data_IF_329470309573
#
_entry.id   IF_329470309573
#
_cell.length_a   1.000
_cell.length_b   1.000
_cell.length_c   1.000
_cell.angle_alpha   90.00
_cell.angle_beta   90.00
_cell.angle_gamma   90.00
#
_symmetry.space_group_name_H-M   'P 1'
#
loop_
_entity.id
_entity.type
_entity.pdbx_description
1 polymer ?
#
# COMPACT_ATOMS: atom_id res chain seq x y z
N UNK A 1 33.83 -7.49 7.67
CA UNK A 1 32.86 -7.99 6.90
C UNK A 1 33.11 -6.45 5.54
N UNK A 2 33.13 -5.75 6.54
CA UNK A 2 32.09 -4.43 5.25
C UNK A 2 33.18 -4.15 4.63
N UNK A 3 34.59 -4.20 4.80
CA UNK A 3 35.97 -3.96 3.71
C UNK A 3 35.79 -5.22 2.60
N UNK A 4 35.63 -6.60 3.18
CA UNK A 4 35.39 -7.60 2.12
C UNK A 4 34.66 -7.15 0.72
N UNK A 5 32.99 -6.94 1.71
CA UNK A 5 31.73 -6.59 0.98
C UNK A 5 32.20 -5.40 -0.20
N UNK A 6 32.71 -4.14 0.65
CA UNK A 6 33.24 -3.23 -0.27
C UNK A 6 33.98 -3.68 -1.93
N UNK A 7 35.09 -4.50 -1.38
CA UNK A 7 35.59 -4.93 -2.39
C UNK A 7 35.18 -5.52 -3.39
N UNK A 8 34.33 -6.74 -2.71
CA UNK A 8 33.39 -7.61 -3.94
C UNK A 8 32.60 -6.20 -4.76
N UNK A 9 31.84 -5.58 -4.04
CA UNK A 9 31.12 -4.55 -4.99
C UNK A 9 32.41 -3.78 -5.99
N UNK A 10 33.37 -3.60 -5.41
CA UNK A 10 34.19 -2.58 -6.11
C UNK A 10 34.49 -3.76 -7.39
N UNK A 11 34.83 -5.08 -6.91
CA UNK A 11 34.68 -5.90 -8.35
C UNK A 11 33.96 -5.99 -9.53
N UNK A 12 32.97 -5.80 -9.24
CA UNK A 12 32.09 -5.60 -10.53
C UNK A 12 31.74 -4.34 -11.93
N UNK A 13 32.10 -4.77 -12.67
CA UNK A 13 32.41 -3.48 -13.87
C UNK A 13 31.72 -2.54 -14.44
N UNK A 14 30.37 -2.76 -14.00
CA UNK A 14 29.51 -1.63 -13.92
C UNK A 14 29.51 -0.82 -12.82
N UNK A 15 30.31 -0.80 -12.09
CA UNK A 15 30.06 0.12 -11.03
C UNK A 15 30.25 1.85 -10.79
N UNK A 16 29.33 2.49 -10.41
CA UNK A 16 29.69 4.28 -11.14
C UNK A 16 31.20 4.74 -9.79
N UNK A 17 31.18 4.22 -8.97
CA UNK A 17 32.23 4.57 -7.82
C UNK A 17 32.82 3.68 -6.88
N UNK A 18 34.01 4.02 -6.69
CA UNK A 18 34.54 3.25 -5.60
C UNK A 18 33.78 3.35 -4.05
N UNK A 19 33.64 2.37 -3.54
CA UNK A 19 33.19 2.29 -2.35
C UNK A 19 33.70 1.98 -1.08
N UNK A 20 34.11 2.45 0.24
CA UNK A 20 34.64 2.16 1.12
C UNK A 20 33.51 1.23 1.97
N UNK A 21 34.73 0.37 2.87
CA UNK A 21 33.87 -0.24 3.83
C UNK A 21 32.80 0.33 4.73
N UNK A 22 33.16 1.58 5.02
CA UNK A 22 32.43 2.22 5.71
C UNK A 22 31.07 2.88 5.38
N UNK A 23 31.30 3.43 4.01
CA UNK A 23 30.32 3.55 3.43
C UNK A 23 29.07 2.22 3.22
N UNK A 24 29.81 0.71 2.97
CA UNK A 24 29.12 -0.18 3.05
C UNK A 24 28.21 -0.29 4.42
N UNK A 25 29.13 0.12 5.42
CA UNK A 25 28.35 -0.03 6.70
C UNK A 25 27.11 0.95 6.91
N UNK A 26 26.97 1.76 6.43
CA UNK A 26 26.71 3.37 6.46
C UNK A 26 25.02 2.76 5.95
N UNK A 27 25.15 2.47 4.38
CA UNK A 27 24.26 1.97 3.44
C UNK A 27 23.30 0.63 4.35
N UNK A 28 23.92 0.15 4.73
CA UNK A 28 23.47 -1.27 5.47
C UNK A 28 22.75 -0.96 6.16
N UNK A 29 23.39 -0.15 7.54
CA UNK A 29 22.95 0.38 8.93
C UNK A 29 21.65 1.18 8.47
N UNK A 30 21.27 2.27 7.61
CA UNK A 30 20.35 3.00 7.27
C UNK A 30 19.05 2.46 6.84
N UNK A 31 19.75 0.99 5.81
CA UNK A 31 18.48 0.27 5.28
C UNK A 31 18.05 -0.40 6.60
N UNK A 32 18.61 -1.04 7.72
CA UNK A 32 18.25 -1.72 8.55
C UNK A 32 17.24 -0.83 9.03
N UNK A 33 17.83 0.54 9.71
CA UNK A 33 17.21 1.83 10.57
C UNK A 33 15.52 1.75 9.70
N UNK A 34 15.60 1.80 8.10
CA UNK A 34 14.39 2.01 7.38
C UNK A 34 13.30 0.99 7.30
N UNK A 35 14.35 -0.46 7.61
CA UNK A 35 13.22 -1.68 7.75
C UNK A 35 12.50 -1.46 8.93
N UNK A 36 13.38 -1.06 9.69
CA UNK A 36 12.48 -1.40 10.90
C UNK A 36 11.40 -0.42 11.40
N UNK A 37 11.81 1.01 10.87
CA UNK A 37 10.92 1.95 10.81
C UNK A 37 9.45 1.61 9.80
N UNK A 38 9.94 0.57 9.09
CA UNK A 38 8.08 0.10 8.19
C UNK A 38 7.93 -0.92 9.31
N UNK A 39 8.79 -1.87 9.69
CA UNK A 39 8.16 -2.75 10.36
C UNK A 39 7.36 -1.89 11.83
N UNK A 40 7.64 -0.92 12.38
CA UNK A 40 7.16 -0.23 13.27
C UNK A 40 5.76 0.53 12.86
N UNK A 41 6.07 1.18 11.73
CA UNK A 41 4.77 1.37 11.14
C UNK A 41 3.32 0.51 10.67
N UNK A 42 4.00 -0.56 10.13
CA UNK A 42 2.85 -2.23 9.31
C UNK A 42 2.92 -2.33 11.25
N UNK A 43 3.64 -2.76 12.40
CA UNK A 43 2.98 -2.99 13.47
C UNK A 43 1.47 -1.71 13.77
N UNK A 44 1.61 -0.42 13.81
CA UNK A 44 0.82 0.67 14.04
C UNK A 44 -0.49 0.21 13.63
N UNK A 45 -0.50 -0.62 12.26
CA UNK A 45 -1.83 -0.79 11.54
C UNK A 45 -2.01 -2.29 11.67
N UNK A 46 -1.51 -3.01 12.68
CA UNK A 46 -2.06 -4.48 12.82
C UNK A 46 -2.44 -4.19 14.42
N UNK A 47 -2.80 -2.91 14.96
CA UNK A 47 -3.98 -3.04 16.18
C UNK A 47 -3.78 -3.51 17.36
N UNK A 48 -2.17 -4.11 17.57
CA UNK A 48 -1.37 -4.55 18.79
C UNK A 48 -0.99 -2.84 19.69
N UNK A 49 -2.08 -2.45 20.85
CA UNK A 49 -1.34 -1.46 21.43
C UNK A 49 -0.43 -1.78 22.59
N UNK A 50 0.25 -0.42 22.55
CA UNK A 50 1.83 -0.66 23.44
C UNK A 50 1.48 -0.95 24.92
N UNK A 51 0.49 -1.20 25.75
CA UNK A 51 0.00 -1.73 26.45
C UNK A 51 -0.16 -3.64 26.37
N UNK A 52 -0.45 -4.47 25.20
CA UNK A 52 -0.40 -5.78 24.98
C UNK A 52 0.86 -5.58 24.53
N UNK A 53 2.27 -5.09 23.99
CA UNK A 53 3.39 -5.51 23.68
C UNK A 53 3.99 -5.47 25.06
N UNK A 54 3.86 -4.26 26.35
CA UNK A 54 4.38 -4.58 27.40
C UNK A 54 3.92 -5.84 28.32
N UNK A 55 2.54 -6.28 27.79
CA UNK A 55 2.32 -7.42 28.65
C UNK A 55 3.11 -8.82 28.02
N UNK A 56 3.05 -8.92 27.20
CA UNK A 56 4.01 -9.92 26.01
C UNK A 56 5.30 -10.09 27.07
N UNK A 57 6.06 -8.67 27.09
CA UNK A 57 7.34 -8.36 27.72
C UNK A 57 7.26 -9.28 29.03
N UNK A 58 6.58 -8.49 29.83
CA UNK A 58 6.31 -8.96 31.26
C UNK A 58 6.40 -10.86 31.42
N UNK A 59 5.13 -11.01 30.71
CA UNK A 59 4.55 -12.51 30.49
C UNK A 59 6.56 -13.56 30.00
N UNK A 60 7.04 -12.90 28.94
CA UNK A 60 8.33 -13.44 28.56
C UNK A 60 9.73 -13.67 29.88
N UNK A 61 9.58 -12.55 30.78
CA UNK A 61 10.25 -11.82 31.64
C UNK A 61 9.97 -13.12 33.03
N UNK A 62 8.81 -13.69 33.16
CA UNK A 62 8.44 -14.70 34.15
C UNK A 62 9.16 -15.92 34.08
N UNK A 63 8.61 -15.86 32.84
CA UNK A 63 8.77 -17.87 31.89
C UNK A 63 10.38 -17.48 31.70
N UNK A 64 11.24 -16.61 31.86
CA UNK A 64 13.03 -16.55 32.01
C UNK A 64 13.30 -16.91 33.31
N UNK A 65 12.66 -16.27 34.19
CA UNK A 65 12.73 -16.28 35.29
C UNK A 65 12.75 -17.96 36.27
N UNK A 66 11.73 -18.74 35.65
CA UNK A 66 10.94 -19.63 36.31
C UNK A 66 11.97 -20.88 35.77
N UNK A 67 12.53 -20.42 34.74
CA UNK A 67 12.99 -21.52 33.97
C UNK A 67 14.70 -21.06 34.34
N UNK A 68 14.98 -19.99 35.11
CA UNK A 68 16.64 -20.26 35.60
C UNK A 68 16.59 -20.74 37.03
N UNK A 69 15.19 -20.59 37.69
CA UNK A 69 15.27 -20.89 39.21
C UNK A 69 15.12 -22.24 39.27
N UNK A 70 14.49 -22.82 37.91
CA UNK A 70 14.41 -24.79 37.73
C UNK A 70 15.93 -24.93 36.91
N UNK A 71 16.95 -23.89 36.82
CA UNK A 71 18.69 -24.69 36.67
C UNK A 71 19.18 -24.55 37.93
N UNK A 72 18.59 -23.73 38.92
CA UNK A 72 19.77 -23.47 39.73
C UNK A 72 19.21 -24.52 40.79
N UNK A 73 17.71 -25.14 41.04
CA UNK A 73 17.33 -26.34 42.11
C UNK A 73 17.95 -27.67 41.71
N UNK A 74 18.87 -27.63 40.46
CA UNK A 74 19.19 -29.31 39.50
C UNK A 74 20.99 -29.14 40.24
N UNK A 75 21.68 -27.90 40.59
CA UNK A 75 22.77 -27.80 40.82
C UNK A 75 22.98 -27.96 42.23
N UNK A 76 21.88 -28.00 43.22
CA UNK A 76 22.44 -27.73 45.17
C UNK A 76 21.89 -28.77 45.56
N UNK A 77 22.53 -29.96 45.25
CA UNK A 77 22.34 -31.31 45.92
C UNK A 77 23.53 -32.02 46.37
N UNK A 78 24.40 -32.10 47.26
CA UNK A 78 26.01 -32.52 47.63
C UNK A 78 25.43 -33.89 48.51
N UNK A 79 25.69 -34.73 48.67
CA UNK A 79 26.31 -35.90 49.66
C UNK A 79 26.69 -37.49 49.62
N UNK A 80 27.56 -38.07 49.59
CA UNK A 80 28.25 -39.13 48.92
C UNK A 80 28.61 -40.23 49.81
N UNK A 81 29.47 -41.40 49.76
CA UNK A 81 29.39 -42.03 48.68
C UNK A 81 29.07 -43.95 48.56
N UNK A 82 29.92 -44.80 48.20
CA UNK A 82 30.48 -45.70 47.97
C UNK A 82 30.31 -47.08 47.08
N UNK A 83 31.74 -47.37 47.33
CA UNK A 83 32.42 -48.79 46.07
C UNK A 83 31.92 -49.51 44.87
N UNK A 84 32.87 -49.66 44.46
CA UNK A 84 33.18 -51.27 43.97
C UNK A 84 33.01 -51.04 42.24
N UNK A 85 34.31 -51.76 41.53
CA UNK A 85 34.69 -51.93 39.57
C UNK A 85 33.91 -52.34 39.23
N UNK A 86 33.76 -52.05 37.67
CA UNK A 86 34.48 -52.63 36.45
C UNK A 86 34.41 -52.18 35.75
N UNK A 87 35.48 -52.11 34.51
CA UNK A 87 35.74 -51.79 33.09
C UNK A 87 34.98 -52.32 31.93
N UNK A 88 34.42 -52.27 31.47
CA UNK A 88 33.39 -53.03 30.52
C UNK A 88 32.92 -51.86 29.42
N UNK A 89 33.65 -51.44 27.81
CA UNK A 89 33.48 -51.46 26.65
C UNK A 89 32.74 -49.45 26.81
N UNK A 90 33.77 -49.08 25.69
CA UNK A 90 32.92 -47.64 25.39
C UNK A 90 31.58 -47.84 24.84
N UNK A 91 30.26 -47.69 25.37
CA UNK A 91 29.11 -47.13 25.17
C UNK A 91 29.29 -45.84 24.39
N UNK A 92 28.35 -45.66 23.70
CA UNK A 92 28.52 -44.22 22.50
C UNK A 92 28.28 -43.26 23.49
N UNK A 93 29.33 -42.86 24.29
CA UNK A 93 29.24 -41.30 24.70
C UNK A 93 27.91 -40.98 24.80
N UNK A 94 26.76 -40.34 25.61
CA UNK A 94 25.80 -40.10 25.65
C UNK A 94 25.93 -38.68 25.39
N UNK A 95 27.03 -37.92 25.50
CA UNK A 95 27.34 -36.63 24.55
C UNK A 95 27.62 -36.55 23.10
N UNK A 96 27.80 -37.87 22.40
CA UNK A 96 27.96 -37.83 20.95
C UNK A 96 26.36 -38.33 20.51
N UNK A 97 25.50 -38.89 20.79
CA UNK A 97 23.93 -39.07 20.25
C UNK A 97 22.95 -37.64 20.45
N UNK A 98 23.56 -37.26 22.21
CA UNK A 98 23.34 -36.07 22.54
C UNK A 98 23.30 -34.83 21.38
N UNK A 99 24.75 -34.68 20.85
CA UNK A 99 25.03 -33.70 19.75
C UNK A 99 24.39 -34.04 18.51
N UNK A 100 24.20 -35.21 17.52
CA UNK A 100 23.40 -34.74 16.88
C UNK A 100 21.79 -35.04 16.94
N UNK A 101 21.04 -35.46 18.17
CA UNK A 101 19.90 -34.72 18.19
C UNK A 101 19.73 -33.54 18.57
N UNK A 102 20.72 -32.58 18.46
CA UNK A 102 21.31 -31.51 18.84
C UNK A 102 21.00 -30.44 17.05
N UNK A 103 21.54 -31.39 16.40
CA UNK A 103 21.60 -31.10 14.96
C UNK A 103 20.48 -30.95 13.97
N UNK A 104 19.79 -32.27 14.44
CA UNK A 104 18.69 -32.60 13.77
C UNK A 104 17.60 -31.57 14.04
N UNK A 105 17.41 -31.34 15.09
CA UNK A 105 16.50 -30.42 15.58
C UNK A 105 16.64 -28.74 15.67
N UNK A 106 17.73 -28.56 15.09
CA UNK A 106 18.17 -26.87 14.75
C UNK A 106 17.24 -26.86 12.73
N UNK A 107 18.34 -28.08 12.32
CA UNK A 107 17.57 -28.48 10.78
C UNK A 107 16.00 -27.92 10.74
N UNK A 108 15.32 -28.76 11.62
CA UNK A 108 13.83 -28.80 11.38
C UNK A 108 13.13 -27.61 11.96
N UNK A 109 14.16 -26.82 12.70
CA UNK A 109 13.67 -25.29 13.18
C UNK A 109 13.66 -24.28 12.09
N UNK A 110 15.07 -24.80 11.26
CA UNK A 110 15.43 -23.63 10.34
C UNK A 110 14.38 -23.91 9.46
N UNK A 111 13.98 -24.89 8.62
CA UNK A 111 13.26 -25.51 8.28
C UNK A 111 11.74 -24.64 7.82
N UNK A 112 11.28 -25.14 9.16
CA UNK A 112 10.10 -23.95 9.79
C UNK A 112 9.89 -22.37 9.80
N UNK A 113 11.01 -22.11 10.15
CA UNK A 113 10.99 -20.40 9.94
C UNK A 113 11.45 -20.38 8.22
N UNK A 114 12.23 -20.97 7.32
CA UNK A 114 11.85 -20.87 6.07
C UNK A 114 10.75 -20.74 4.88
N UNK A 115 10.12 -22.15 5.65
CA UNK A 115 8.80 -22.27 5.04
C UNK A 115 7.63 -21.01 4.99
N UNK A 116 7.68 -20.38 6.39
CA UNK A 116 7.13 -19.66 7.47
C UNK A 116 7.56 -17.88 6.20
N UNK A 117 8.54 -17.75 5.90
CA UNK A 117 9.24 -16.71 5.14
C UNK A 117 8.85 -16.88 3.67
N UNK A 118 8.77 -18.16 3.30
CA UNK A 118 8.07 -18.23 1.99
C UNK A 118 6.78 -17.55 1.74
N UNK A 119 5.83 -18.56 2.49
CA UNK A 119 4.33 -17.73 2.82
C UNK A 119 3.94 -17.25 2.81
N UNK A 120 5.01 -16.09 3.77
CA UNK A 120 4.77 -14.60 3.81
C UNK A 120 5.45 -13.90 2.91
N UNK A 121 6.32 -14.32 2.30
CA UNK A 121 6.07 -13.38 0.81
C UNK A 121 5.27 -13.77 -0.33
N UNK A 122 4.83 -15.10 -0.18
CA UNK A 122 4.16 -14.71 -1.43
C UNK A 122 2.62 -14.47 -0.75
N UNK A 123 2.19 -14.20 0.76
CA UNK A 123 1.41 -13.62 0.69
C UNK A 123 1.15 -12.09 0.96
N UNK A 124 2.45 -10.99 1.03
CA UNK A 124 2.70 -9.97 0.11
C UNK A 124 2.42 -9.95 -1.06
N UNK A 125 2.89 -10.70 -1.44
CA UNK A 125 2.80 -10.60 -3.19
C UNK A 125 1.43 -10.52 -3.69
N UNK A 126 0.75 -11.70 -3.20
CA UNK A 126 -0.65 -11.75 -3.76
C UNK A 126 -1.61 -10.73 -2.93
N UNK A 127 -1.09 -9.85 -1.69
CA UNK A 127 -2.02 -8.93 -1.25
C UNK A 127 -1.34 -7.50 -2.21
N UNK A 128 -0.17 -7.30 -2.89
CA UNK A 128 0.19 -6.32 -3.37
C UNK A 128 -0.30 -6.44 -5.24
N UNK A 129 -0.59 -7.39 -5.44
CA UNK A 129 -1.05 -7.78 -6.79
C UNK A 129 -2.62 -7.75 -6.43
N UNK A 130 -3.08 -7.85 -5.54
CA UNK A 130 -4.67 -7.04 -4.76
C UNK A 130 -4.52 -6.05 -5.52
N UNK A 131 -4.00 -5.38 -4.13
CA UNK A 131 -3.55 -3.92 -4.35
C UNK A 131 -3.52 -2.99 -5.94
N UNK A 132 -2.60 -3.57 -6.71
CA UNK A 132 -2.36 -3.02 -8.17
C UNK A 132 -3.70 -3.29 -8.92
N UNK A 133 -4.45 -4.47 -8.48
CA UNK A 133 -5.53 -5.35 -9.62
C UNK A 133 -6.97 -4.42 -8.53
N UNK A 134 -7.11 -3.23 -7.59
CA UNK A 134 -7.90 -2.59 -7.31
C UNK A 134 -7.48 -1.09 -7.59
N UNK A 135 -6.54 -0.77 -7.68
CA UNK A 135 -5.99 0.77 -8.17
C UNK A 135 -6.39 0.94 -9.41
N UNK A 136 -5.88 -0.13 -10.62
CA UNK A 136 -6.28 -0.37 -11.87
C UNK A 136 -7.69 -0.13 -12.13
N UNK A 137 -8.15 -0.64 -11.48
CA UNK A 137 -10.12 -0.28 -11.62
C UNK A 137 -10.53 1.58 -10.93
N UNK A 138 -9.96 1.18 -10.01
CA UNK A 138 -9.98 2.86 -9.67
C UNK A 138 -9.63 3.89 -10.71
N UNK A 139 -8.48 3.56 -11.13
CA UNK A 139 -8.24 4.82 -12.32
C UNK A 139 -8.91 4.37 -13.53
N UNK A 140 -9.13 2.95 -14.08
CA UNK A 140 -10.28 2.84 -15.01
C UNK A 140 -11.97 3.36 -15.17
N UNK A 141 -12.50 3.67 -13.40
CA UNK A 141 -13.38 4.83 -13.52
C UNK A 141 -12.61 5.96 -13.36
N UNK A 142 -11.84 6.40 -12.85
CA UNK A 142 -11.28 8.22 -13.23
C UNK A 142 -11.29 8.12 -14.47
N UNK A 143 -10.94 7.65 -15.30
CA UNK A 143 -10.82 7.49 -17.00
C UNK A 143 -11.95 8.23 -17.79
N UNK A 144 -13.01 6.91 -17.17
CA UNK A 144 -14.47 7.03 -17.74
C UNK A 144 -15.01 8.21 -17.12
N UNK A 145 -15.02 8.40 -15.72
CA UNK A 145 -15.38 9.99 -15.29
C UNK A 145 -14.92 11.42 -16.35
N UNK A 146 -13.43 11.56 -16.35
CA UNK A 146 -12.90 12.21 -17.03
C UNK A 146 -13.25 12.36 -18.68
N UNK A 147 -14.01 11.42 -19.53
CA UNK A 147 -14.03 11.44 -20.48
C UNK A 147 -15.76 11.66 -20.81
N UNK A 148 -16.34 11.46 -19.79
CA UNK A 148 -17.44 11.96 -19.52
C UNK A 148 -18.16 13.33 -19.14
N UNK A 149 -17.16 13.97 -18.46
CA UNK A 149 -16.96 15.32 -18.44
C UNK A 149 -15.96 16.21 -19.74
N UNK A 150 -15.31 15.49 -20.47
CA UNK A 150 -15.02 16.44 -21.44
C UNK A 150 -15.85 16.42 -22.19
N UNK A 151 -16.29 15.27 -22.74
CA UNK A 151 -18.25 15.14 -23.36
C UNK A 151 -19.04 16.28 -23.28
N UNK A 152 -18.83 16.33 -21.76
CA UNK A 152 -20.00 17.44 -21.13
C UNK A 152 -19.20 18.95 -21.46
N UNK A 153 -18.37 19.17 -21.33
CA UNK A 153 -17.52 20.77 -21.98
C UNK A 153 -17.88 20.39 -23.20
N UNK A 154 -17.95 19.81 -24.40
CA UNK A 154 -17.51 20.02 -25.52
C UNK A 154 -19.28 20.20 -25.87
N UNK A 155 -20.10 19.59 -25.47
CA UNK A 155 -21.40 19.79 -25.64
C UNK A 155 -22.36 21.02 -25.22
N UNK A 156 -21.84 21.28 -23.82
CA UNK A 156 -22.45 22.48 -23.43
C UNK A 156 -22.81 23.67 -24.38
N UNK A 157 -21.47 24.13 -24.86
CA UNK A 157 -21.29 25.37 -25.74
C UNK A 157 -22.11 25.39 -26.83
N UNK A 158 -22.00 23.95 -27.58
CA UNK A 158 -23.17 23.63 -28.48
C UNK A 158 -24.56 23.75 -28.56
N UNK A 159 -24.73 23.32 -27.36
CA UNK A 159 -26.00 23.08 -26.84
C UNK A 159 -26.49 24.54 -26.53
N UNK A 160 -25.98 25.23 -25.49
CA UNK A 160 -25.84 26.97 -25.50
C UNK A 160 -26.24 27.80 -27.00
N UNK A 161 -25.52 27.58 -27.68
CA UNK A 161 -25.76 28.18 -29.09
C UNK A 161 -26.62 27.81 -30.05
N UNK A 162 -26.62 26.51 -29.90
CA UNK A 162 -27.82 26.27 -30.57
C UNK A 162 -29.15 26.32 -29.66
N UNK A 163 -29.16 26.56 -28.62
CA UNK A 163 -30.82 27.51 -27.88
C UNK A 163 -30.73 28.79 -27.78
N UNK A 164 -29.27 29.55 -28.06
CA UNK A 164 -29.66 30.93 -28.69
C UNK A 164 -29.76 31.35 -29.57
N UNK A 165 -29.50 30.76 -30.56
CA UNK A 165 -29.80 30.39 -32.44
C UNK A 165 -31.51 30.22 -32.34
N UNK A 166 -32.05 29.40 -31.75
CA UNK A 166 -33.30 29.22 -31.38
C UNK A 166 -34.14 30.40 -30.96
N UNK A 167 -33.93 30.80 -29.95
CA UNK A 167 -34.61 31.89 -29.12
C UNK A 167 -34.20 33.29 -29.86
N UNK A 168 -32.90 33.70 -30.64
CA UNK A 168 -32.91 34.55 -31.96
C UNK A 168 -34.18 34.39 -32.36
N UNK A 169 -33.94 32.98 -33.05
CA UNK A 169 -34.87 33.07 -34.70
C UNK A 169 -36.26 33.16 -34.19
N UNK A 170 -36.87 32.36 -32.91
CA UNK A 170 -38.41 32.77 -32.37
C UNK A 170 -38.14 34.65 -32.39
N UNK A 171 -37.47 34.98 -31.93
CA UNK A 171 -37.96 37.09 -31.15
C UNK A 171 -37.73 37.70 -33.19
N UNK A 172 -36.93 37.18 -33.78
CA UNK A 172 -36.95 37.48 -34.85
C UNK A 172 -38.27 37.31 -35.66
N UNK A 173 -38.96 36.07 -35.47
CA UNK A 173 -40.12 35.64 -35.58
C UNK A 173 -41.39 36.65 -35.17
N UNK A 174 -41.38 36.90 -33.90
CA UNK A 174 -42.36 37.30 -33.75
C UNK A 174 -42.28 39.03 -33.91
N UNK A 175 -41.11 39.02 -34.24
CA UNK A 175 -41.27 40.90 -34.65
C UNK A 175 -41.39 40.88 -35.85
N UNK A 176 -40.92 39.77 -36.81
CA UNK A 176 -41.52 40.15 -38.05
C UNK A 176 -43.46 39.81 -38.25
N UNK A 177 -43.87 39.06 -37.35
CA UNK A 177 -45.45 39.23 -37.33
C UNK A 177 -45.86 40.47 -36.73
N UNK A 178 -45.33 41.29 -35.77
CA UNK A 178 -46.01 42.26 -35.01
C UNK A 178 -45.90 43.35 -36.17
N UNK A 179 -44.66 43.43 -37.03
CA UNK A 179 -44.62 44.59 -37.86
C UNK A 179 -45.00 44.05 -39.46
N UNK A 180 -45.83 43.25 -39.58
CA UNK A 180 -46.86 42.65 -40.35
C UNK A 180 -48.27 43.28 -40.16
N UNK A 181 -48.29 43.10 -38.59
CA UNK A 181 -50.19 43.79 -38.28
C UNK A 181 -49.47 44.89 -37.75
N UNK A 182 -48.93 45.57 -37.69
CA UNK A 182 -48.46 47.20 -37.56
C UNK A 182 -48.90 47.82 -39.30
N UNK A 183 -48.26 47.28 -40.16
CA UNK A 183 -48.89 47.37 -41.57
C UNK A 183 -49.79 47.18 -42.18
N UNK A 184 -50.62 46.16 -41.40
CA UNK A 184 -52.00 46.49 -41.99
C UNK A 184 -52.78 47.03 -41.25
N UNK A 185 -52.47 47.21 -39.53
CA UNK A 185 -53.21 48.69 -38.88
C UNK A 185 -53.06 49.42 -39.95
N UNK A 186 -51.35 50.20 -40.44
CA UNK A 186 -51.39 51.59 -41.22
C UNK A 186 -52.42 51.27 -42.62
N UNK A 187 -52.33 49.86 -43.18
CA UNK A 187 -53.38 50.10 -44.85
C UNK A 187 -54.65 50.70 -43.83
N UNK A 188 -55.22 50.14 -43.01
CA UNK A 188 -56.51 50.31 -42.16
C UNK A 188 -56.62 51.94 -42.22
N UNK A 189 -55.67 52.51 -41.70
CA UNK A 189 -56.09 53.75 -40.83
C UNK A 189 -55.96 54.65 -42.44
N UNK A 190 -55.05 54.55 -43.41
CA UNK A 190 -54.89 55.25 -44.91
C UNK A 190 -56.39 55.24 -45.62
N UNK A 191 -56.99 54.12 -45.18
CA UNK A 191 -58.24 53.56 -45.86
C UNK A 191 -59.06 54.53 -45.34
N UNK A 192 -59.39 54.13 -44.34
CA UNK A 192 -60.56 55.27 -43.23
C UNK A 192 -60.00 56.71 -43.64
N UNK A 193 -58.79 57.07 -43.40
CA UNK A 193 -58.90 58.87 -43.75
C UNK A 193 -58.74 58.87 -45.20
N UNK A 194 -58.78 58.31 -45.85
CA UNK A 194 -58.99 58.27 -47.65
C UNK A 194 -60.67 58.24 -48.02
N UNK A 195 -61.84 57.10 -47.07
CA UNK A 195 -63.07 57.39 -47.21
C UNK A 195 -63.38 58.74 -46.39
N UNK A 196 -62.70 59.17 -45.09
CA UNK A 196 -63.58 60.43 -44.58
C UNK A 196 -63.25 61.47 -45.33
N UNK A 197 -62.07 61.63 -46.22
CA UNK A 197 -61.92 62.64 -47.09
C UNK A 197 -62.51 62.80 -48.72
N UNK A 198 -63.54 61.78 -48.40
CA UNK A 198 -64.64 61.67 -49.75
C UNK A 198 -65.59 62.18 -49.37
N UNK A 199 -66.18 61.88 -47.98
CA UNK A 199 -67.47 61.81 -47.47
C UNK A 199 -67.77 63.13 -46.72
N UNK A 200 -66.61 64.19 -46.31
CA UNK A 200 -66.28 65.67 -45.96
C UNK A 200 -66.44 66.34 -47.31
#
# INVERSE_FOLDING_TARGET
MYERAAKLFNEHPRRPFETDGRTMKDTFCNMLRKFNKQDNVTASWGGVSQTQTKALLRAGETVRRSAMNRRLARHGGTEVPDEASSPLEPSPRPAAARRRRWEDAKDEKDEAVFELLERSARERHAAQERHCAAEEKRLELDELRLQHEQRVQEQLPRQRATEEAARVQAAASAAANAAADRAERAKMLDLMSALARRLG
#
